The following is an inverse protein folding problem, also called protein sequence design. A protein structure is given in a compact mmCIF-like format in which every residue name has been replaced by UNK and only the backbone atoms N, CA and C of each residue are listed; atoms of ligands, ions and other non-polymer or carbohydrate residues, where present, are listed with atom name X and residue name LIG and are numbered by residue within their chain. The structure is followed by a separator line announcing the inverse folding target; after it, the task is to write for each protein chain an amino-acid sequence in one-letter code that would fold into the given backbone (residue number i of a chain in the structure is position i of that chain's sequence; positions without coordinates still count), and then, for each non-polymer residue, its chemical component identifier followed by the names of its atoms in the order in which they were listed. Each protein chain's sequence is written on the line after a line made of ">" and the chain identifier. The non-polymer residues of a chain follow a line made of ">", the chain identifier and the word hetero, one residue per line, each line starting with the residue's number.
data_IF_176908307464
#
_entry.id   IF_176908307464
#
_cell.length_a   1.000
_cell.length_b   1.000
_cell.length_c   1.000
_cell.angle_alpha   90.00
_cell.angle_beta   90.00
_cell.angle_gamma   90.00
#
_symmetry.space_group_name_H-M   'P 1'
#
loop_
_entity.id
_entity.type
_entity.pdbx_description
1 polymer ?
#
# COMPACT_ATOMS: atom_id res chain seq x y z
N UNK A 1 78.90 8.61 11.52
CA UNK A 1 77.62 8.36 11.81
C UNK A 1 76.54 9.05 11.07
N UNK A 2 76.36 8.77 10.30
CA UNK A 2 74.76 8.51 9.76
C UNK A 2 73.67 9.57 9.81
N UNK A 3 73.93 10.76 9.25
CA UNK A 3 72.29 11.40 8.90
C UNK A 3 71.17 10.38 8.44
N UNK A 4 70.13 10.95 9.45
CA UNK A 4 68.57 10.74 8.63
C UNK A 4 67.90 11.90 9.52
N UNK A 5 67.80 12.37 8.38
CA UNK A 5 66.19 13.64 8.05
C UNK A 5 65.01 13.08 8.74
N UNK A 6 63.93 13.97 9.57
CA UNK A 6 62.90 13.87 9.30
C UNK A 6 62.08 14.46 8.48
N UNK A 7 61.51 13.31 7.37
CA UNK A 7 60.70 14.06 6.40
C UNK A 7 59.33 13.87 6.67
N UNK A 8 58.84 15.22 6.91
CA UNK A 8 56.82 14.98 6.62
C UNK A 8 56.35 14.45 5.63
N UNK A 9 56.25 13.82 5.08
CA UNK A 9 55.39 13.18 4.26
C UNK A 9 53.50 12.88 4.67
N UNK A 10 52.86 13.76 4.14
CA UNK A 10 51.31 13.84 4.21
C UNK A 10 51.15 12.67 3.42
N UNK A 11 50.70 11.29 3.80
CA UNK A 11 50.08 11.00 2.65
C UNK A 11 48.38 11.38 2.83
N UNK A 12 48.09 12.52 2.06
CA UNK A 12 46.62 12.51 1.28
C UNK A 12 46.62 11.48 0.26
N UNK A 13 46.01 10.74 0.65
CA UNK A 13 45.15 9.66 0.16
C UNK A 13 43.13 10.51 -0.31
N UNK A 14 43.70 10.87 -1.07
CA UNK A 14 42.15 11.72 -2.27
C UNK A 14 41.22 10.36 -1.49
N UNK A 15 40.25 9.98 -0.83
CA UNK A 15 38.91 9.35 -0.66
C UNK A 15 38.26 9.35 -1.53
N UNK A 16 38.49 8.40 -2.72
CA UNK A 16 37.42 8.15 -4.08
C UNK A 16 36.03 7.56 -3.94
N UNK A 17 35.62 7.93 -2.54
CA UNK A 17 34.00 7.83 -2.12
C UNK A 17 32.88 9.14 -2.03
N UNK A 18 33.98 10.41 -2.32
CA UNK A 18 32.71 11.08 -2.32
C UNK A 18 32.16 11.79 -3.10
N UNK A 19 31.90 11.31 -4.26
CA UNK A 19 31.31 11.42 -5.37
C UNK A 19 29.45 10.77 -5.96
N UNK A 20 29.41 9.61 -4.93
CA UNK A 20 28.80 9.27 -5.07
C UNK A 20 27.08 9.64 -4.58
N UNK A 21 26.94 11.11 -4.39
CA UNK A 21 26.16 11.62 -3.10
C UNK A 21 25.19 12.65 -3.85
N UNK A 22 24.82 12.43 -4.79
CA UNK A 22 23.75 13.45 -5.60
C UNK A 22 22.94 12.34 -6.73
N UNK A 23 21.67 12.02 -6.15
CA UNK A 23 20.48 12.10 -6.93
C UNK A 23 19.71 10.98 -7.86
N UNK A 24 20.01 9.68 -7.34
CA UNK A 24 19.45 8.48 -7.85
C UNK A 24 18.99 7.56 -6.46
N UNK A 25 17.77 7.99 -6.34
CA UNK A 25 16.93 7.94 -5.51
C UNK A 25 16.20 6.42 -6.49
N UNK A 26 15.85 5.47 -5.47
CA UNK A 26 15.78 4.11 -6.28
C UNK A 26 14.19 4.41 -6.74
N UNK A 27 14.07 4.10 -8.17
CA UNK A 27 13.19 4.31 -8.93
C UNK A 27 11.57 3.58 -8.20
N UNK A 28 11.91 2.89 -7.41
CA UNK A 28 10.89 2.06 -6.11
C UNK A 28 10.76 3.58 -5.00
N UNK A 29 11.00 4.33 -4.50
CA UNK A 29 10.55 5.44 -4.31
C UNK A 29 9.89 6.35 -5.11
N UNK A 30 10.04 6.43 -6.26
CA UNK A 30 8.95 7.11 -7.40
C UNK A 30 7.61 6.77 -7.57
N UNK A 31 7.39 5.37 -7.14
CA UNK A 31 6.16 5.05 -6.61
C UNK A 31 5.34 5.55 -5.52
N UNK A 32 6.03 6.12 -4.79
CA UNK A 32 5.78 6.30 -3.19
C UNK A 32 4.24 7.27 -2.89
N UNK A 33 3.11 7.77 -4.15
CA UNK A 33 2.88 8.76 -4.29
C UNK A 33 0.91 7.57 -5.11
N UNK A 34 1.22 6.83 -5.41
CA UNK A 34 -0.30 6.29 -6.52
C UNK A 34 -0.96 5.62 -5.14
N UNK A 35 -1.67 5.79 -4.21
CA UNK A 35 -2.33 5.67 -3.41
C UNK A 35 -3.43 4.85 -4.45
N UNK A 36 -4.45 4.16 -4.54
CA UNK A 36 -5.53 4.24 -5.15
C UNK A 36 -6.64 3.69 -4.29
N UNK A 37 -7.64 4.36 -4.44
CA UNK A 37 -9.03 4.00 -4.04
C UNK A 37 -9.76 2.32 -4.50
N UNK A 38 -10.07 1.69 -3.85
CA UNK A 38 -10.48 0.35 -3.62
C UNK A 38 -11.51 0.73 -3.13
N UNK A 39 -13.17 0.26 -3.82
CA UNK A 39 -14.04 0.01 -3.13
C UNK A 39 -14.59 -1.42 -3.49
N UNK A 40 -15.16 -2.40 -2.32
CA UNK A 40 -15.38 -3.47 -2.22
C UNK A 40 -16.99 -3.56 -2.11
N UNK A 41 -17.09 -4.39 -2.88
CA UNK A 41 -18.91 -4.65 -2.27
C UNK A 41 -19.10 -6.24 -1.85
N UNK A 42 -19.34 -6.45 -0.64
CA UNK A 42 -19.45 -7.48 -0.53
C UNK A 42 -20.80 -8.04 -0.10
N UNK A 43 -21.85 -9.23 -0.51
CA UNK A 43 -23.42 -9.10 0.07
C UNK A 43 -23.02 -10.36 1.39
N UNK A 44 -23.98 -9.60 1.86
CA UNK A 44 -24.18 -10.41 3.65
C UNK A 44 -25.25 -10.46 3.44
N UNK A 45 -26.03 -11.89 3.82
CA UNK A 45 -27.24 -12.36 3.69
C UNK A 45 -27.92 -12.20 5.52
N UNK A 46 -26.55 -12.27 6.40
CA UNK A 46 -27.33 -12.38 7.87
C UNK A 46 -26.31 -10.85 8.61
N UNK A 47 -26.44 -11.33 9.42
CA UNK A 47 -25.51 -10.28 10.48
C UNK A 47 -24.51 -11.26 11.00
N UNK A 48 -24.02 -12.45 10.94
CA UNK A 48 -22.57 -13.48 11.30
C UNK A 48 -22.02 -13.44 10.36
N UNK A 49 -22.57 -13.08 8.73
CA UNK A 49 -21.67 -13.25 7.67
C UNK A 49 -21.08 -11.40 7.91
N UNK A 50 -21.90 -10.46 8.60
CA UNK A 50 -21.20 -9.21 8.52
C UNK A 50 -19.78 -9.14 9.69
N UNK A 51 -20.24 -9.77 10.78
CA UNK A 51 -18.95 -10.42 11.31
C UNK A 51 -17.77 -11.12 11.33
N UNK A 52 -17.93 -11.99 10.70
CA UNK A 52 -17.49 -12.78 9.97
C UNK A 52 -16.29 -11.82 9.28
N UNK A 53 -17.02 -11.14 7.98
CA UNK A 53 -16.11 -10.34 7.51
C UNK A 53 -15.29 -9.33 8.04
N UNK A 54 -15.71 -8.50 8.92
CA UNK A 54 -15.16 -7.50 10.03
C UNK A 54 -14.07 -8.45 10.47
N UNK A 55 -14.41 -9.30 11.00
CA UNK A 55 -12.92 -9.95 11.83
C UNK A 55 -12.35 -10.43 10.75
N UNK A 56 -12.24 -10.59 9.40
CA UNK A 56 -11.10 -10.96 8.15
C UNK A 56 -10.08 -9.30 8.05
N UNK A 57 -11.17 -8.12 8.43
CA UNK A 57 -10.99 -6.72 8.51
C UNK A 57 -9.62 -6.35 9.11
N UNK A 58 -9.89 -6.85 10.35
CA UNK A 58 -9.10 -6.86 11.84
C UNK A 58 -7.64 -7.65 11.59
N UNK A 59 -7.82 -9.16 10.81
CA UNK A 59 -6.76 -9.77 10.87
C UNK A 59 -5.89 -9.80 9.92
N UNK A 60 -6.87 -9.15 8.68
CA UNK A 60 -6.08 -8.99 7.27
C UNK A 60 -5.76 -8.05 6.71
N UNK A 61 -6.22 -6.77 7.20
CA UNK A 61 -6.44 -5.55 6.26
C UNK A 61 -5.90 -3.85 7.37
N UNK A 62 -6.23 -4.57 8.82
CA UNK A 62 -5.39 -3.45 9.84
C UNK A 62 -4.07 -4.19 10.19
N UNK A 63 -3.31 -5.32 10.17
CA UNK A 63 -2.09 -5.52 10.53
C UNK A 63 -1.16 -4.53 9.29
N UNK A 64 -1.50 -4.58 7.64
CA UNK A 64 -1.06 -4.07 6.66
C UNK A 64 -1.37 -2.71 6.54
N UNK A 65 -2.09 -1.86 7.60
CA UNK A 65 -2.06 -0.46 7.61
C UNK A 65 -3.15 -0.06 7.20
N UNK A 66 -4.32 -0.76 6.84
CA UNK A 66 -5.33 -0.63 5.81
C UNK A 66 -6.60 -0.63 6.76
N UNK A 67 -7.10 0.83 6.84
CA UNK A 67 -8.10 1.27 7.14
C UNK A 67 -9.77 1.31 6.67
N UNK A 68 -10.37 0.30 5.88
CA UNK A 68 -11.55 1.02 5.54
C UNK A 68 -12.63 1.64 6.17
N UNK A 69 -13.08 2.31 5.46
CA UNK A 69 -14.74 3.09 5.87
C UNK A 69 -15.27 2.12 5.61
N UNK A 70 -16.51 2.14 6.14
CA UNK A 70 -17.94 0.94 6.37
C UNK A 70 -18.80 1.49 6.29
N UNK A 71 -19.71 1.01 5.31
CA UNK A 71 -21.11 1.41 4.86
C UNK A 71 -22.41 0.33 4.15
N UNK A 72 -23.48 0.25 5.00
CA UNK A 72 -24.17 -0.87 4.35
C UNK A 72 -25.22 0.04 3.28
N UNK A 73 -25.69 -0.73 2.56
CA UNK A 73 -26.66 -0.41 1.17
C UNK A 73 -27.68 -1.39 1.15
N UNK A 74 -29.01 -1.45 1.03
CA UNK A 74 -29.44 -2.36 0.48
C UNK A 74 -28.89 -2.80 -0.73
N UNK A 75 -29.36 -4.17 -0.90
CA UNK A 75 -29.13 -5.33 -2.12
C UNK A 75 -30.03 -4.98 -3.09
N UNK A 76 -30.06 -5.12 -4.09
CA UNK A 76 -30.95 -5.77 -4.85
C UNK A 76 -32.03 -7.19 -4.53
N UNK A 77 -32.54 -6.93 -3.85
CA UNK A 77 -33.33 -8.49 -3.27
C UNK A 77 -32.91 -8.03 -1.83
N UNK A 78 -33.38 -9.51 -0.87
CA UNK A 78 -33.17 -9.54 0.16
C UNK A 78 -31.77 -9.10 1.00
N UNK A 79 -30.95 -9.27 0.78
CA UNK A 79 -29.45 -8.96 1.43
C UNK A 79 -29.24 -7.76 1.11
N UNK A 80 -28.19 -7.64 2.14
CA UNK A 80 -27.94 -6.43 2.48
C UNK A 80 -26.14 -6.47 1.15
N UNK A 81 -25.51 -5.37 1.41
CA UNK A 81 -24.85 -5.25 0.67
C UNK A 81 -23.23 -4.27 1.77
N UNK A 82 -22.60 -4.74 2.35
CA UNK A 82 -21.25 -4.17 3.13
C UNK A 82 -20.86 -3.40 2.29
N UNK A 83 -20.07 -2.65 1.85
CA UNK A 83 -19.32 -1.61 1.50
C UNK A 83 -18.42 -1.46 1.75
N UNK A 84 -17.06 -1.54 1.62
CA UNK A 84 -15.52 -1.04 2.26
C UNK A 84 -14.81 -0.24 1.44
N UNK A 85 -14.67 0.83 1.62
CA UNK A 85 -13.58 1.81 0.84
C UNK A 85 -12.50 1.81 1.48
N UNK A 86 -11.69 1.89 0.51
CA UNK A 86 -10.05 2.19 1.29
C UNK A 86 -9.08 2.19 0.41
N UNK A 87 -7.95 3.08 0.58
CA UNK A 87 -6.82 3.77 0.06
C UNK A 87 -5.72 2.23 -0.01
N UNK A 88 -5.31 2.13 -0.75
CA UNK A 88 -3.98 1.13 -0.68
C UNK A 88 -3.07 1.80 -1.76
N UNK A 89 -1.99 1.39 -1.03
CA UNK A 89 -0.69 1.82 -1.61
C UNK A 89 -0.01 0.20 -2.32
N UNK A 90 0.99 0.32 -3.79
CA UNK A 90 1.56 -0.78 -4.34
C UNK A 90 1.46 -1.70 -3.49
N UNK A 91 2.70 -1.80 -2.50
CA UNK A 91 2.97 -2.50 -1.17
C UNK A 91 1.48 -3.13 -0.49
N UNK A 92 0.39 -2.35 -0.62
CA UNK A 92 -0.35 -3.19 0.55
C UNK A 92 -1.45 -3.99 0.05
N UNK A 93 -1.48 -3.89 -1.69
CA UNK A 93 -1.89 -5.08 -2.09
C UNK A 93 -2.50 -6.34 -2.25
N UNK A 94 -1.10 -6.81 -2.18
CA UNK A 94 -0.77 -8.17 -1.83
C UNK A 94 -2.04 -8.97 -0.56
N UNK A 95 -2.83 -8.15 0.38
CA UNK A 95 -2.96 -7.91 1.85
C UNK A 95 -4.26 -7.88 1.35
N UNK A 96 -5.00 -6.60 0.81
CA UNK A 96 -6.49 -6.55 -0.05
C UNK A 96 -6.46 -8.00 -0.89
N UNK A 97 -5.53 -8.29 -2.06
CA UNK A 97 -5.90 -9.49 -2.53
C UNK A 97 -6.05 -10.53 -1.75
N UNK A 98 -5.86 -10.63 -0.88
CA UNK A 98 -5.48 -12.20 -0.04
C UNK A 98 -6.70 -12.00 0.84
N UNK A 99 -7.29 -10.62 1.09
CA UNK A 99 -8.46 -10.15 1.75
C UNK A 99 -10.35 -11.25 1.09
N UNK A 100 -9.61 -10.48 0.01
CA UNK A 100 -10.71 -10.45 -0.96
C UNK A 100 -10.48 -11.66 -1.38
N UNK A 101 -9.88 -13.03 -1.68
CA UNK A 101 -9.80 -14.17 -1.55
C UNK A 101 -10.33 -14.93 -0.17
N UNK A 102 -10.34 -14.18 0.78
CA UNK A 102 -10.41 -15.18 2.11
C UNK A 102 -12.39 -14.84 2.07
N UNK A 103 -12.29 -14.20 1.83
CA UNK A 103 -13.88 -13.82 2.00
C UNK A 103 -14.37 -14.19 0.69
N UNK A 104 -14.15 -13.60 -0.58
CA UNK A 104 -14.41 -14.20 -1.75
C UNK A 104 -14.90 -16.01 -2.16
N UNK A 105 -14.19 -16.75 -1.08
CA UNK A 105 -14.47 -17.86 -0.83
C UNK A 105 -15.77 -18.66 -0.09
N UNK A 106 -16.15 -17.36 0.46
CA UNK A 106 -17.84 -18.23 1.33
C UNK A 106 -18.58 -16.55 0.93
N UNK A 107 -18.43 -15.49 0.59
CA UNK A 107 -19.10 -14.06 0.39
C UNK A 107 -19.07 -14.01 -1.56
N UNK A 108 -19.97 -13.50 -1.93
CA UNK A 108 -19.99 -12.95 -3.12
C UNK A 108 -19.62 -11.27 -2.94
N UNK A 109 -18.04 -11.32 -3.62
CA UNK A 109 -17.28 -9.74 -3.71
C UNK A 109 -17.29 -9.33 -5.36
N UNK A 110 -17.95 -8.22 -5.19
CA UNK A 110 -17.19 -7.46 -6.72
C UNK A 110 -16.38 -6.50 -5.88
N UNK A 111 -15.49 -5.96 -6.78
CA UNK A 111 -14.74 -4.87 -6.61
C UNK A 111 -14.27 -3.68 -7.27
N UNK A 112 -14.10 -2.62 -6.85
CA UNK A 112 -13.41 -1.37 -8.22
C UNK A 112 -12.71 -0.88 -7.61
N UNK A 113 -11.61 -0.44 -8.84
CA UNK A 113 -10.54 0.50 -8.56
C UNK A 113 -11.09 2.02 -9.71
N UNK A 114 -11.38 3.11 -8.05
CA UNK A 114 -11.58 4.30 -8.57
C UNK A 114 -10.20 4.87 -8.82
N UNK A 115 -9.34 5.55 -9.86
CA UNK A 115 -8.57 6.43 -10.08
C UNK A 115 -8.85 7.69 -8.80
N UNK A 116 -7.77 8.12 -8.42
CA UNK A 116 -7.82 8.85 -7.29
C UNK A 116 -8.53 10.49 -7.81
N UNK A 117 -9.87 11.03 -7.39
CA UNK A 117 -10.09 12.46 -7.82
C UNK A 117 -8.90 13.24 -7.70
N UNK A 118 -8.08 13.74 -9.27
CA UNK A 118 -7.08 14.09 -9.34
C UNK A 118 -6.12 14.15 -10.58
N UNK A 119 -6.30 12.74 -11.33
CA UNK A 119 -5.91 12.38 -12.62
C UNK A 119 -6.59 12.81 -13.45
N UNK A 120 -7.84 12.70 -12.86
CA UNK A 120 -8.50 12.85 -14.60
C UNK A 120 -8.56 14.55 -14.89
N UNK A 121 -7.74 15.60 -13.91
CA UNK A 121 -7.65 17.11 -14.49
C UNK A 121 -7.27 17.35 -15.74
N UNK A 122 -6.20 17.06 -16.28
CA UNK A 122 -5.06 16.92 -17.50
C UNK A 122 -5.76 16.84 -18.94
N UNK A 123 -6.99 17.04 -19.04
CA UNK A 123 -7.62 16.72 -20.25
C UNK A 123 -8.56 17.89 -20.75
N UNK A 124 -8.47 19.03 -20.60
CA UNK A 124 -8.32 19.79 -21.35
C UNK A 124 -7.74 20.93 -21.91
#
# INVERSE_FOLDING_TARGET
>A
MRLISNNSVADKSPSLLSRLGRGLRPLWQRGRRRQHLYRLHIRCEDRADMEQVLAAVSHTLQPAGLSPLQSMKPGRGEGRVLVLSLYCTPPQRRYLVQFIHQVGAVHPVRWELRPRAGDDATRH
#
